data_IF_009047418179
#
_entry.id   IF_009047418179
#
_cell.length_a   1.000
_cell.length_b   1.000
_cell.length_c   1.000
_cell.angle_alpha   90.00
_cell.angle_beta   90.00
_cell.angle_gamma   90.00
#
_symmetry.space_group_name_H-M   'P 1'
#
loop_
_entity.id
_entity.type
_entity.pdbx_description
1 polymer ?
2 water ?
#
# COMPACT_ATOMS: atom_id res chain seq x y z
N UNK A 1 13.44 -16.21 -15.70
CA UNK A 1 14.21 -14.94 -15.58
C UNK A 1 13.57 -14.01 -14.56
N UNK A 2 12.28 -13.65 -14.77
CA UNK A 2 11.54 -12.76 -13.88
C UNK A 2 11.81 -12.84 -12.38
N UNK A 3 11.05 -13.68 -11.68
CA UNK A 3 11.18 -13.79 -10.23
C UNK A 3 12.08 -14.89 -9.68
N UNK A 4 12.98 -14.49 -8.79
CA UNK A 4 13.90 -15.41 -8.13
C UNK A 4 13.49 -15.44 -6.67
N UNK A 5 12.84 -16.52 -6.26
CA UNK A 5 12.40 -16.67 -4.88
C UNK A 5 13.60 -16.82 -3.97
N UNK A 6 13.80 -15.82 -3.12
CA UNK A 6 14.93 -15.80 -2.20
C UNK A 6 14.53 -15.97 -0.74
N UNK A 7 15.40 -16.65 0.01
CA UNK A 7 15.19 -16.87 1.43
C UNK A 7 16.10 -15.91 2.17
N UNK A 8 15.56 -15.19 3.15
CA UNK A 8 16.34 -14.23 3.91
C UNK A 8 16.28 -14.50 5.40
N UNK A 9 17.39 -14.28 6.11
CA UNK A 9 17.37 -14.51 7.55
C UNK A 9 16.30 -13.62 8.16
N UNK A 10 15.39 -14.21 8.92
CA UNK A 10 14.31 -13.45 9.51
C UNK A 10 14.25 -13.54 11.03
N UNK A 11 13.62 -12.54 11.67
CA UNK A 11 13.48 -12.49 13.12
C UNK A 11 12.83 -13.76 13.69
N UNK A 12 13.29 -14.16 14.87
CA UNK A 12 12.81 -15.35 15.55
C UNK A 12 11.47 -15.89 15.04
N UNK A 13 10.34 -15.44 15.60
CA UNK A 13 9.14 -16.04 15.02
C UNK A 13 8.71 -15.15 13.88
N UNK A 14 8.68 -15.68 12.66
CA UNK A 14 8.24 -14.89 11.52
C UNK A 14 6.72 -14.79 11.68
N UNK A 15 6.23 -13.58 11.91
CA UNK A 15 4.81 -13.39 12.09
C UNK A 15 4.22 -12.54 10.96
N UNK A 16 2.90 -12.48 10.90
CA UNK A 16 2.23 -11.68 9.88
C UNK A 16 1.52 -10.51 10.53
N UNK A 17 1.80 -9.31 10.00
CA UNK A 17 1.24 -8.07 10.52
C UNK A 17 -0.12 -7.68 9.97
N UNK A 18 -1.03 -7.40 10.90
CA UNK A 18 -2.38 -7.00 10.54
C UNK A 18 -2.77 -5.76 11.33
N UNK A 19 -3.67 -4.97 10.76
CA UNK A 19 -4.11 -3.76 11.43
C UNK A 19 -5.35 -4.03 12.24
N UNK A 20 -5.43 -3.41 13.41
CA UNK A 20 -6.60 -3.54 14.27
C UNK A 20 -7.39 -2.25 14.09
N UNK A 21 -8.60 -2.35 13.52
CA UNK A 21 -9.47 -1.19 13.29
C UNK A 21 -9.82 -0.51 14.60
N UNK A 22 -10.12 0.78 14.53
CA UNK A 22 -10.47 1.54 15.73
C UNK A 22 -11.59 0.80 16.43
N UNK A 23 -11.48 0.67 17.75
CA UNK A 23 -12.52 -0.01 18.50
C UNK A 23 -12.29 -1.50 18.70
N UNK A 24 -11.45 -2.10 17.85
CA UNK A 24 -11.16 -3.53 17.97
C UNK A 24 -9.96 -3.73 18.88
N UNK A 25 -10.03 -4.74 19.73
CA UNK A 25 -8.95 -5.03 20.67
C UNK A 25 -8.69 -6.52 20.78
N UNK A 26 -7.46 -6.90 21.07
CA UNK A 26 -7.07 -8.29 21.24
C UNK A 26 -5.86 -8.40 22.14
N UNK A 27 -5.67 -9.58 22.72
CA UNK A 27 -4.52 -9.83 23.57
C UNK A 27 -3.85 -11.08 23.06
N UNK A 28 -2.57 -11.21 23.35
CA UNK A 28 -1.81 -12.39 22.93
C UNK A 28 -2.61 -13.65 23.30
N UNK A 29 -2.41 -14.72 22.53
CA UNK A 29 -3.09 -15.96 22.80
C UNK A 29 -4.51 -16.05 22.26
N UNK A 30 -4.93 -15.03 21.54
CA UNK A 30 -6.28 -15.03 21.01
C UNK A 30 -6.31 -15.28 19.52
N UNK A 31 -7.31 -16.03 19.10
CA UNK A 31 -7.46 -16.35 17.71
C UNK A 31 -8.21 -15.21 17.01
N UNK A 32 -7.89 -15.02 15.74
CA UNK A 32 -8.50 -13.99 14.93
C UNK A 32 -8.69 -14.54 13.54
N UNK A 33 -9.62 -13.95 12.82
CA UNK A 33 -9.91 -14.31 11.44
C UNK A 33 -9.18 -13.18 10.70
N UNK A 34 -8.39 -13.49 9.67
CA UNK A 34 -7.68 -12.45 8.95
C UNK A 34 -7.70 -12.74 7.47
N UNK A 35 -7.50 -11.69 6.65
CA UNK A 35 -7.51 -11.93 5.21
C UNK A 35 -6.22 -12.66 4.81
N UNK A 36 -6.33 -13.51 3.80
CA UNK A 36 -5.17 -14.22 3.27
C UNK A 36 -5.46 -14.42 1.80
N UNK A 37 -4.55 -13.96 0.95
CA UNK A 37 -4.75 -14.04 -0.48
C UNK A 37 -5.53 -12.81 -0.86
N UNK A 38 -5.65 -12.53 -2.15
CA UNK A 38 -6.37 -11.34 -2.60
C UNK A 38 -7.83 -11.31 -2.14
N UNK A 39 -8.34 -12.45 -1.67
CA UNK A 39 -9.74 -12.48 -1.24
C UNK A 39 -10.16 -13.65 -0.33
N UNK A 40 -9.22 -14.26 0.39
CA UNK A 40 -9.57 -15.36 1.28
C UNK A 40 -9.56 -15.01 2.78
N UNK A 41 -10.06 -15.96 3.58
CA UNK A 41 -10.14 -15.84 5.04
C UNK A 41 -9.31 -16.96 5.64
N UNK A 42 -8.85 -16.76 6.87
CA UNK A 42 -8.04 -17.77 7.55
C UNK A 42 -8.00 -17.47 9.04
N UNK A 43 -7.65 -18.49 9.83
CA UNK A 43 -7.58 -18.37 11.28
C UNK A 43 -6.13 -18.27 11.75
N UNK A 44 -5.87 -17.31 12.63
CA UNK A 44 -4.52 -17.14 13.14
C UNK A 44 -4.57 -16.89 14.62
N UNK A 45 -3.41 -16.74 15.24
CA UNK A 45 -3.34 -16.50 16.67
C UNK A 45 -2.45 -15.30 16.93
N UNK A 46 -2.93 -14.39 17.77
CA UNK A 46 -2.15 -13.22 18.10
C UNK A 46 -1.01 -13.65 19.00
N UNK A 47 0.23 -13.36 18.59
CA UNK A 47 1.42 -13.69 19.35
C UNK A 47 1.80 -12.52 20.22
N UNK A 48 1.62 -11.32 19.68
CA UNK A 48 1.89 -10.07 20.39
C UNK A 48 1.30 -8.89 19.62
N UNK A 49 1.16 -7.77 20.31
CA UNK A 49 0.61 -6.57 19.72
C UNK A 49 1.50 -5.41 20.11
N UNK A 50 1.93 -4.64 19.12
CA UNK A 50 2.80 -3.51 19.35
C UNK A 50 2.28 -2.31 18.56
N UNK A 51 2.99 -1.20 18.64
CA UNK A 51 2.58 0.01 17.94
C UNK A 51 3.38 0.21 16.66
N UNK A 52 4.02 -0.85 16.19
CA UNK A 52 4.83 -0.73 14.99
C UNK A 52 4.81 -1.92 14.05
N UNK A 53 5.16 -1.65 12.79
CA UNK A 53 5.22 -2.67 11.74
C UNK A 53 6.24 -2.26 10.70
N UNK A 54 6.72 -3.24 9.90
CA UNK A 54 7.70 -2.93 8.87
C UNK A 54 7.07 -1.97 7.89
N UNK A 55 5.85 -2.28 7.50
CA UNK A 55 5.11 -1.44 6.57
C UNK A 55 4.29 -0.42 7.36
N UNK A 56 3.88 0.68 6.71
CA UNK A 56 3.08 1.74 7.35
C UNK A 56 1.70 1.19 7.69
N UNK A 57 1.14 1.67 8.80
CA UNK A 57 -0.18 1.22 9.22
C UNK A 57 -1.25 1.11 8.12
N UNK A 58 -1.30 2.08 7.21
CA UNK A 58 -2.32 2.08 6.17
C UNK A 58 -2.17 0.99 5.10
N UNK A 59 -1.03 0.32 5.09
CA UNK A 59 -0.80 -0.74 4.12
C UNK A 59 -1.13 -2.11 4.71
N UNK A 60 -1.39 -2.14 6.01
CA UNK A 60 -1.71 -3.40 6.68
C UNK A 60 -3.17 -3.80 6.47
N UNK A 61 -3.40 -5.07 6.16
CA UNK A 61 -4.78 -5.52 6.03
C UNK A 61 -5.29 -5.58 7.47
N UNK A 62 -6.57 -5.35 7.65
CA UNK A 62 -7.16 -5.36 8.97
C UNK A 62 -7.62 -6.74 9.43
N UNK A 63 -7.64 -6.93 10.75
CA UNK A 63 -8.12 -8.18 11.32
C UNK A 63 -9.63 -8.10 11.07
N UNK A 64 -10.20 -9.21 10.63
CA UNK A 64 -11.63 -9.27 10.36
C UNK A 64 -12.47 -9.46 11.61
N UNK A 65 -12.03 -10.37 12.48
CA UNK A 65 -12.74 -10.70 13.71
C UNK A 65 -11.85 -11.37 14.76
N UNK A 66 -12.24 -11.21 16.02
CA UNK A 66 -11.51 -11.83 17.11
C UNK A 66 -12.42 -12.98 17.56
N UNK A 67 -11.85 -14.18 17.70
CA UNK A 67 -12.64 -15.34 18.09
C UNK A 67 -12.52 -15.67 19.57
N UNK A 68 -11.61 -15.00 20.27
CA UNK A 68 -11.44 -15.27 21.69
C UNK A 68 -11.55 -14.07 22.60
N UNK A 69 -12.43 -14.17 23.59
CA UNK A 69 -12.60 -13.09 24.56
C UNK A 69 -11.28 -13.13 25.31
N UNK A 70 -10.95 -14.34 25.78
CA UNK A 70 -9.70 -14.54 26.51
C UNK A 70 -8.87 -15.59 25.79
N UNK A 71 -7.58 -15.72 26.15
CA UNK A 71 -6.69 -16.70 25.53
C UNK A 71 -7.27 -18.12 25.52
N UNK A 72 -7.06 -18.84 24.42
CA UNK A 72 -7.59 -20.18 24.32
C UNK A 72 -6.68 -21.13 25.09
N UNK A 73 -5.43 -20.73 25.25
CA UNK A 73 -4.45 -21.54 25.97
C UNK A 73 -4.26 -21.01 27.38
N UNK A 74 -3.73 -21.86 28.25
CA UNK A 74 -3.43 -21.51 29.63
C UNK A 74 -2.19 -20.61 29.62
N UNK A 75 -2.04 -19.79 30.65
CA UNK A 75 -0.88 -18.89 30.72
C UNK A 75 0.46 -19.62 30.62
N UNK A 76 0.71 -20.58 31.50
CA UNK A 76 1.97 -21.34 31.49
C UNK A 76 2.18 -22.03 30.14
N UNK A 77 1.16 -22.76 29.71
CA UNK A 77 1.16 -23.50 28.45
C UNK A 77 1.54 -22.54 27.34
N UNK A 78 0.96 -21.34 27.40
CA UNK A 78 1.25 -20.34 26.39
C UNK A 78 2.72 -19.91 26.38
N UNK A 79 3.28 -19.57 27.54
CA UNK A 79 4.67 -19.17 27.60
C UNK A 79 5.60 -20.30 27.13
N UNK A 80 5.21 -21.54 27.40
CA UNK A 80 6.01 -22.69 26.99
C UNK A 80 5.94 -22.93 25.50
N UNK A 81 4.77 -22.66 24.92
CA UNK A 81 4.61 -22.80 23.49
C UNK A 81 5.55 -21.81 22.77
N UNK A 82 5.54 -20.55 23.20
CA UNK A 82 6.41 -19.57 22.55
C UNK A 82 7.86 -19.93 22.78
N UNK A 83 8.16 -20.45 23.96
CA UNK A 83 9.52 -20.81 24.29
C UNK A 83 10.07 -21.92 23.38
N UNK A 84 9.32 -23.01 23.30
CA UNK A 84 9.71 -24.15 22.49
C UNK A 84 9.88 -23.78 21.01
N UNK A 85 9.04 -22.87 20.53
CA UNK A 85 9.15 -22.49 19.13
C UNK A 85 10.48 -21.77 18.89
N UNK A 86 10.86 -20.91 19.83
CA UNK A 86 12.11 -20.16 19.71
C UNK A 86 13.30 -21.08 19.94
N UNK A 87 13.30 -21.77 21.07
CA UNK A 87 14.41 -22.65 21.41
C UNK A 87 14.72 -23.79 20.41
N UNK A 88 13.70 -24.49 19.92
CA UNK A 88 13.96 -25.59 18.98
C UNK A 88 13.81 -25.18 17.50
N UNK A 89 13.70 -23.88 17.28
CA UNK A 89 13.57 -23.34 15.93
C UNK A 89 12.42 -23.92 15.13
N UNK A 90 11.21 -23.79 15.66
CA UNK A 90 10.05 -24.25 14.94
C UNK A 90 9.14 -23.05 14.70
N UNK A 91 8.49 -23.03 13.54
CA UNK A 91 7.58 -21.92 13.21
C UNK A 91 6.52 -21.87 14.31
N UNK A 92 6.32 -20.68 14.86
CA UNK A 92 5.35 -20.48 15.93
C UNK A 92 3.93 -20.89 15.50
N UNK A 93 3.57 -20.62 14.25
CA UNK A 93 2.23 -21.00 13.81
C UNK A 93 2.07 -22.52 13.80
N UNK A 94 3.13 -23.19 13.36
CA UNK A 94 3.21 -24.65 13.27
C UNK A 94 2.97 -25.19 14.67
N UNK A 95 3.75 -24.71 15.63
CA UNK A 95 3.59 -25.17 17.00
C UNK A 95 2.20 -24.88 17.54
N UNK A 96 1.81 -23.62 17.57
CA UNK A 96 0.52 -23.21 18.11
C UNK A 96 -0.69 -23.96 17.56
N UNK A 97 -0.78 -24.10 16.25
CA UNK A 97 -1.94 -24.79 15.71
C UNK A 97 -1.92 -26.31 15.78
N UNK A 98 -0.76 -26.91 16.02
CA UNK A 98 -0.72 -28.37 16.13
C UNK A 98 -1.01 -28.77 17.57
N UNK A 99 -0.56 -27.94 18.52
CA UNK A 99 -0.77 -28.22 19.94
C UNK A 99 -2.20 -27.97 20.42
N UNK A 100 -2.87 -27.00 19.80
CA UNK A 100 -4.23 -26.64 20.17
C UNK A 100 -5.14 -27.87 20.31
N UNK A 101 -5.20 -28.73 19.26
CA UNK A 101 -6.02 -29.94 19.29
C UNK A 101 -5.59 -30.90 20.42
N UNK A 102 -4.27 -31.04 20.59
CA UNK A 102 -3.71 -31.90 21.62
C UNK A 102 -4.12 -31.40 23.01
N UNK A 103 -3.88 -30.12 23.29
CA UNK A 103 -4.19 -29.51 24.57
C UNK A 103 -5.65 -29.39 24.98
N UNK A 104 -6.51 -28.96 24.06
CA UNK A 104 -7.93 -28.79 24.36
C UNK A 104 -8.72 -30.09 24.35
N UNK A 105 -8.19 -31.07 23.64
CA UNK A 105 -8.82 -32.37 23.52
C UNK A 105 -8.17 -33.37 24.46
N UNK B 1 -3.42 -1.78 21.18
CA UNK B 1 -2.50 -1.11 20.20
C UNK B 1 -2.97 -1.29 18.74
N UNK B 2 -2.19 -0.81 17.76
CA UNK B 2 -2.58 -0.95 16.36
C UNK B 2 -2.21 -2.21 15.56
N UNK B 3 -0.97 -2.68 15.71
CA UNK B 3 -0.55 -3.86 14.95
C UNK B 3 -0.59 -5.20 15.69
N UNK B 4 -1.21 -6.18 15.06
CA UNK B 4 -1.28 -7.52 15.62
C UNK B 4 -0.29 -8.35 14.85
N UNK B 5 0.60 -9.02 15.56
CA UNK B 5 1.59 -9.91 14.92
C UNK B 5 0.97 -11.29 15.02
N UNK B 6 0.47 -11.76 13.89
CA UNK B 6 -0.25 -13.02 13.88
C UNK B 6 0.48 -14.22 13.34
N UNK B 7 0.25 -15.36 13.96
CA UNK B 7 0.88 -16.58 13.51
C UNK B 7 -0.11 -17.33 12.67
N UNK B 8 0.34 -17.74 11.50
CA UNK B 8 -0.50 -18.50 10.60
C UNK B 8 0.16 -19.84 10.38
N UNK B 9 -0.62 -20.87 10.03
CA UNK B 9 -0.06 -22.21 9.77
C UNK B 9 0.46 -22.19 8.32
N UNK B 10 1.11 -21.09 7.98
CA UNK B 10 1.70 -20.82 6.67
C UNK B 10 2.35 -22.02 5.96
N UNK B 11 2.56 -21.91 4.63
CA UNK B 11 3.18 -22.97 3.83
C UNK B 11 4.59 -23.34 4.35
N UNK B 12 5.32 -24.16 3.60
CA UNK B 12 6.65 -24.56 4.01
C UNK B 12 7.71 -23.57 3.49
N UNK B 13 7.75 -23.32 2.17
CA UNK B 13 8.74 -22.36 1.68
C UNK B 13 8.28 -20.90 1.67
N UNK B 14 8.44 -20.21 2.80
CA UNK B 14 8.06 -18.79 2.88
C UNK B 14 9.27 -17.94 2.49
N UNK B 15 9.33 -17.53 1.23
CA UNK B 15 10.45 -16.72 0.74
C UNK B 15 9.99 -15.35 0.23
N UNK B 16 10.93 -14.58 -0.32
CA UNK B 16 10.63 -13.25 -0.83
C UNK B 16 10.95 -13.17 -2.33
N UNK B 17 10.22 -12.32 -3.05
CA UNK B 17 10.41 -12.19 -4.49
C UNK B 17 11.20 -10.96 -4.94
N UNK B 18 12.16 -11.18 -5.85
CA UNK B 18 13.00 -10.11 -6.39
C UNK B 18 13.33 -10.34 -7.87
N UNK B 19 13.03 -9.33 -8.71
CA UNK B 19 13.28 -9.42 -10.15
C UNK B 19 14.73 -9.60 -10.54
N UNK B 20 15.02 -10.72 -11.19
CA UNK B 20 16.37 -11.03 -11.65
C UNK B 20 16.74 -10.11 -12.81
N UNK B 21 17.92 -9.47 -12.75
CA UNK B 21 18.41 -8.55 -13.78
C UNK B 21 18.64 -9.18 -15.16
N UNK B 22 18.80 -8.34 -16.17
CA UNK B 22 19.03 -8.77 -17.54
C UNK B 22 20.48 -9.21 -17.74
N UNK B 23 20.68 -10.37 -18.36
CA UNK B 23 22.02 -10.87 -18.57
C UNK B 23 22.62 -11.41 -17.29
N UNK B 24 21.87 -11.31 -16.20
CA UNK B 24 22.30 -11.80 -14.89
C UNK B 24 21.61 -13.13 -14.62
N UNK B 25 22.32 -14.24 -14.86
CA UNK B 25 21.76 -15.56 -14.66
C UNK B 25 22.22 -16.21 -13.35
N UNK B 26 21.25 -16.62 -12.53
CA UNK B 26 21.53 -17.25 -11.24
C UNK B 26 20.60 -18.44 -11.00
N UNK B 27 21.09 -19.45 -10.28
CA UNK B 27 20.25 -20.60 -9.97
C UNK B 27 20.20 -20.85 -8.47
N UNK B 28 19.34 -21.78 -8.07
CA UNK B 28 19.15 -22.11 -6.66
C UNK B 28 20.43 -22.57 -5.99
N UNK B 29 20.57 -22.21 -4.72
CA UNK B 29 21.74 -22.57 -3.95
C UNK B 29 22.82 -21.52 -3.98
N UNK B 30 22.51 -20.38 -4.61
CA UNK B 30 23.46 -19.28 -4.72
C UNK B 30 23.06 -18.05 -3.92
N UNK B 31 24.01 -17.48 -3.19
CA UNK B 31 23.75 -16.29 -2.38
C UNK B 31 23.59 -15.08 -3.29
N UNK B 32 22.68 -14.17 -2.91
CA UNK B 32 22.44 -12.96 -3.67
C UNK B 32 22.12 -11.80 -2.74
N UNK B 33 22.46 -10.59 -3.19
CA UNK B 33 22.22 -9.37 -2.42
C UNK B 33 20.95 -8.66 -2.88
N UNK B 34 20.00 -8.52 -1.97
CA UNK B 34 18.73 -7.88 -2.27
C UNK B 34 18.35 -6.79 -1.28
N UNK B 35 17.63 -5.76 -1.76
CA UNK B 35 17.21 -4.66 -0.89
C UNK B 35 16.24 -5.20 0.14
N UNK B 36 16.24 -4.60 1.32
CA UNK B 36 15.35 -5.06 2.37
C UNK B 36 14.48 -3.92 2.90
N UNK B 37 13.26 -3.85 2.36
CA UNK B 37 12.30 -2.83 2.76
C UNK B 37 12.84 -1.42 2.61
N UNK B 38 12.27 -0.51 3.39
CA UNK B 38 12.68 0.88 3.38
C UNK B 38 14.14 0.93 3.78
N UNK B 39 15.05 0.67 2.86
CA UNK B 39 16.44 0.70 3.28
C UNK B 39 17.42 0.28 2.18
N UNK B 40 18.54 -0.33 2.58
CA UNK B 40 19.58 -0.79 1.66
C UNK B 40 19.79 -2.31 1.66
N UNK B 41 20.83 -2.76 0.96
CA UNK B 41 21.22 -4.17 0.78
C UNK B 41 21.28 -5.13 1.97
N UNK B 42 21.23 -6.42 1.66
CA UNK B 42 21.30 -7.54 2.63
C UNK B 42 21.36 -8.88 1.89
N UNK B 43 22.31 -9.72 2.27
CA UNK B 43 22.49 -11.03 1.63
C UNK B 43 21.37 -12.04 1.85
N UNK B 44 21.17 -12.89 0.84
CA UNK B 44 20.15 -13.92 0.91
C UNK B 44 20.49 -15.11 0.04
N UNK B 45 19.67 -16.15 0.09
CA UNK B 45 19.90 -17.35 -0.71
C UNK B 45 18.74 -17.68 -1.64
N UNK B 46 19.04 -17.89 -2.91
CA UNK B 46 18.02 -18.23 -3.90
C UNK B 46 17.56 -19.66 -3.70
N UNK B 47 16.25 -19.83 -3.51
CA UNK B 47 15.67 -21.15 -3.32
C UNK B 47 15.02 -21.61 -4.62
N UNK B 48 14.36 -20.67 -5.30
CA UNK B 48 13.70 -20.97 -6.56
C UNK B 48 13.80 -19.82 -7.53
N UNK B 49 13.66 -20.15 -8.81
CA UNK B 49 13.72 -19.17 -9.89
C UNK B 49 12.55 -19.43 -10.83
N UNK B 50 11.37 -18.91 -10.47
CA UNK B 50 10.18 -19.10 -11.30
C UNK B 50 10.03 -17.99 -12.34
N UNK B 51 8.85 -17.88 -12.91
CA UNK B 51 8.58 -16.86 -13.92
C UNK B 51 7.25 -16.21 -13.56
N UNK B 52 6.81 -16.47 -12.34
CA UNK B 52 5.55 -15.93 -11.84
C UNK B 52 5.75 -15.34 -10.43
N UNK B 53 5.05 -14.26 -10.16
CA UNK B 53 5.12 -13.57 -8.88
C UNK B 53 3.73 -13.32 -8.32
N UNK B 54 3.62 -13.29 -6.99
CA UNK B 54 2.35 -13.07 -6.33
C UNK B 54 1.83 -11.66 -6.61
N UNK B 55 2.78 -10.75 -6.79
CA UNK B 55 2.50 -9.36 -7.06
C UNK B 55 2.94 -8.99 -8.47
N UNK B 56 2.54 -7.81 -8.96
CA UNK B 56 2.92 -7.34 -10.31
C UNK B 56 4.43 -7.31 -10.54
N UNK B 57 4.85 -7.66 -11.76
CA UNK B 57 6.27 -7.64 -12.12
C UNK B 57 6.70 -6.21 -12.43
N UNK B 58 5.88 -5.27 -11.95
CA UNK B 58 6.13 -3.85 -12.15
C UNK B 58 6.56 -3.26 -10.82
N UNK B 59 5.76 -3.51 -9.79
CA UNK B 59 6.06 -3.02 -8.45
C UNK B 59 6.72 -4.13 -7.62
N UNK B 60 7.70 -4.79 -8.24
CA UNK B 60 8.44 -5.88 -7.60
C UNK B 60 9.88 -5.45 -7.33
N UNK B 61 10.28 -5.56 -6.07
CA UNK B 61 11.61 -5.20 -5.63
C UNK B 61 12.65 -5.97 -6.44
N UNK B 62 13.45 -5.24 -7.20
CA UNK B 62 14.48 -5.85 -8.06
C UNK B 62 15.66 -6.40 -7.26
N UNK B 63 16.56 -7.07 -7.98
CA UNK B 63 17.75 -7.68 -7.37
C UNK B 63 18.96 -6.74 -7.56
N UNK B 64 20.12 -7.18 -7.11
CA UNK B 64 21.34 -6.37 -7.22
C UNK B 64 22.52 -7.12 -7.84
N UNK B 65 23.11 -8.02 -7.07
CA UNK B 65 24.27 -8.78 -7.55
C UNK B 65 24.24 -10.25 -7.17
N UNK B 66 24.92 -11.07 -7.97
CA UNK B 66 24.99 -12.50 -7.76
C UNK B 66 26.38 -12.84 -7.20
N UNK B 67 26.43 -13.18 -5.92
CA UNK B 67 27.69 -13.49 -5.25
C UNK B 67 28.25 -14.88 -5.57
N UNK B 68 27.48 -15.68 -6.29
CA UNK B 68 27.91 -17.02 -6.67
C UNK B 68 27.39 -17.43 -8.05
N UNK B 69 28.28 -17.97 -8.86
CA UNK B 69 27.93 -18.42 -10.20
C UNK B 69 27.53 -19.88 -10.05
N UNK B 70 28.17 -20.53 -9.08
CA UNK B 70 27.94 -21.94 -8.79
C UNK B 70 27.40 -22.07 -7.36
N UNK B 71 26.29 -22.78 -7.19
CA UNK B 71 25.66 -23.00 -5.87
C UNK B 71 26.64 -23.42 -4.79
N UNK B 72 26.60 -22.74 -3.65
CA UNK B 72 27.48 -23.06 -2.54
C UNK B 72 27.07 -24.42 -1.96
N UNK B 73 25.80 -24.79 -2.15
CA UNK B 73 25.29 -26.06 -1.64
C UNK B 73 25.25 -27.08 -2.80
N UNK B 74 25.68 -28.31 -2.52
CA UNK B 74 25.66 -29.35 -3.54
C UNK B 74 24.26 -29.94 -3.67
N UNK B 75 23.97 -30.57 -4.80
CA UNK B 75 22.66 -31.17 -5.01
C UNK B 75 22.41 -32.11 -3.83
N UNK B 76 23.50 -32.64 -3.30
CA UNK B 76 23.50 -33.58 -2.17
C UNK B 76 23.08 -32.85 -0.88
N UNK B 77 23.91 -31.89 -0.46
CA UNK B 77 23.61 -31.11 0.73
C UNK B 77 22.26 -30.41 0.63
N UNK B 78 21.95 -29.90 -0.55
CA UNK B 78 20.70 -29.19 -0.79
C UNK B 78 19.52 -30.13 -0.54
N UNK B 79 19.58 -31.34 -1.10
CA UNK B 79 18.50 -32.30 -0.93
C UNK B 79 18.33 -32.62 0.54
N UNK B 80 19.44 -32.66 1.25
CA UNK B 80 19.48 -32.98 2.67
C UNK B 80 18.97 -31.84 3.56
N UNK B 81 19.38 -30.62 3.28
CA UNK B 81 18.93 -29.53 4.10
C UNK B 81 17.43 -29.27 3.92
N UNK B 82 16.95 -29.33 2.68
CA UNK B 82 15.54 -29.09 2.46
C UNK B 82 14.71 -30.20 3.09
N UNK B 83 15.29 -31.40 3.16
CA UNK B 83 14.58 -32.52 3.75
C UNK B 83 14.50 -32.31 5.25
N UNK B 84 15.60 -31.90 5.86
CA UNK B 84 15.63 -31.67 7.31
C UNK B 84 14.63 -30.58 7.72
N UNK B 85 14.57 -29.49 6.96
CA UNK B 85 13.63 -28.43 7.32
C UNK B 85 12.18 -28.95 7.26
N UNK B 86 11.87 -29.76 6.26
CA UNK B 86 10.52 -30.27 6.14
C UNK B 86 10.15 -31.33 7.18
N UNK B 87 11.04 -32.30 7.35
CA UNK B 87 10.80 -33.41 8.26
C UNK B 87 10.80 -33.03 9.75
N UNK B 88 11.74 -32.15 10.12
CA UNK B 88 11.91 -31.70 11.49
C UNK B 88 11.28 -30.34 11.80
N UNK B 89 10.56 -29.80 10.82
CA UNK B 89 9.87 -28.50 10.97
C UNK B 89 10.77 -27.33 11.34
N UNK B 90 11.65 -26.96 10.43
CA UNK B 90 12.50 -25.82 10.68
C UNK B 90 12.37 -24.96 9.42
N UNK B 91 12.31 -23.63 9.58
CA UNK B 91 12.18 -22.76 8.40
C UNK B 91 13.37 -22.97 7.48
N UNK B 92 13.11 -23.16 6.18
CA UNK B 92 14.17 -23.36 5.19
C UNK B 92 15.27 -22.33 5.39
N UNK B 93 14.88 -21.06 5.41
CA UNK B 93 15.84 -19.98 5.58
C UNK B 93 16.80 -20.23 6.73
N UNK B 94 16.26 -20.48 7.92
CA UNK B 94 17.05 -20.75 9.11
C UNK B 94 18.02 -21.93 8.96
N UNK B 95 17.56 -23.01 8.33
CA UNK B 95 18.40 -24.17 8.14
C UNK B 95 19.50 -23.86 7.13
N UNK B 96 19.13 -23.18 6.05
CA UNK B 96 20.10 -22.82 5.01
C UNK B 96 21.19 -21.89 5.51
N UNK B 97 20.79 -20.79 6.17
CA UNK B 97 21.78 -19.85 6.67
C UNK B 97 22.58 -20.36 7.83
N UNK B 98 21.99 -21.23 8.65
CA UNK B 98 22.76 -21.75 9.77
C UNK B 98 23.68 -22.87 9.34
N UNK B 99 23.39 -23.45 8.17
CA UNK B 99 24.21 -24.54 7.62
C UNK B 99 25.44 -24.01 6.88
N UNK B 100 25.26 -22.93 6.12
CA UNK B 100 26.34 -22.34 5.34
C UNK B 100 27.67 -22.26 6.09
N UNK B 101 27.68 -21.65 7.29
CA UNK B 101 28.92 -21.56 8.05
C UNK B 101 29.62 -22.92 8.17
N UNK B 102 28.98 -23.84 8.89
CA UNK B 102 29.53 -25.19 9.10
C UNK B 102 30.05 -25.80 7.81
N UNK B 103 29.39 -25.49 6.69
CA UNK B 103 29.84 -26.02 5.41
C UNK B 103 31.22 -25.48 5.09
N UNK B 104 31.36 -24.17 5.15
CA UNK B 104 32.63 -23.48 4.86
C UNK B 104 33.59 -23.58 6.05
N UNK C 1 7.33 21.88 -22.06
CA UNK C 1 6.17 22.82 -22.09
C UNK C 1 4.94 22.30 -22.83
N UNK C 2 4.55 21.04 -22.59
CA UNK C 2 3.37 20.46 -23.25
C UNK C 2 2.24 20.12 -22.26
N UNK C 3 2.57 19.99 -20.99
CA UNK C 3 1.59 19.67 -19.98
C UNK C 3 1.35 20.83 -19.02
N UNK C 4 0.13 21.34 -19.00
CA UNK C 4 -0.19 22.43 -18.09
C UNK C 4 -0.84 21.77 -16.89
N UNK C 5 -0.39 22.11 -15.69
CA UNK C 5 -0.98 21.52 -14.49
C UNK C 5 -1.97 22.57 -14.01
N UNK C 6 -3.23 22.20 -14.02
CA UNK C 6 -4.25 23.16 -13.73
C UNK C 6 -5.07 22.97 -12.46
N UNK C 7 -5.25 24.07 -11.74
CA UNK C 7 -6.03 24.08 -10.53
C UNK C 7 -7.45 24.48 -10.90
N UNK C 8 -8.41 23.61 -10.58
CA UNK C 8 -9.79 23.89 -10.88
C UNK C 8 -10.55 24.05 -9.58
N UNK C 9 -11.66 24.80 -9.60
CA UNK C 9 -12.50 25.04 -8.41
C UNK C 9 -13.51 23.89 -8.21
N UNK C 10 -13.02 22.67 -8.03
CA UNK C 10 -13.91 21.52 -7.84
C UNK C 10 -14.67 21.56 -6.51
N UNK C 11 -15.88 20.98 -6.49
CA UNK C 11 -16.74 20.94 -5.29
C UNK C 11 -16.10 20.35 -4.04
N UNK C 12 -16.80 20.53 -2.92
CA UNK C 12 -16.39 20.07 -1.59
C UNK C 12 -15.30 18.98 -1.55
N UNK C 13 -15.67 17.69 -1.66
CA UNK C 13 -14.59 16.70 -1.61
C UNK C 13 -14.24 16.12 -2.98
N UNK C 14 -13.11 16.53 -3.53
CA UNK C 14 -12.69 16.00 -4.83
C UNK C 14 -12.27 14.57 -4.58
N UNK C 15 -12.94 13.63 -5.23
CA UNK C 15 -12.65 12.22 -5.05
C UNK C 15 -12.37 11.56 -6.41
N UNK C 16 -11.91 10.32 -6.40
CA UNK C 16 -11.64 9.59 -7.63
C UNK C 16 -12.56 8.38 -7.73
N UNK C 17 -13.15 8.17 -8.91
CA UNK C 17 -14.09 7.06 -9.10
C UNK C 17 -13.51 5.78 -9.68
N UNK C 18 -13.86 4.67 -9.05
CA UNK C 18 -13.40 3.37 -9.49
C UNK C 18 -14.56 2.38 -9.52
N UNK C 19 -14.37 1.30 -10.27
CA UNK C 19 -15.38 0.27 -10.40
C UNK C 19 -15.01 -0.92 -9.52
N UNK C 20 -16.00 -1.67 -9.07
CA UNK C 20 -15.78 -2.85 -8.23
C UNK C 20 -15.70 -4.13 -9.08
N UNK C 21 -14.72 -4.99 -8.79
CA UNK C 21 -14.56 -6.25 -9.54
C UNK C 21 -15.73 -7.20 -9.32
N UNK C 22 -15.66 -8.39 -9.92
CA UNK C 22 -16.71 -9.39 -9.81
C UNK C 22 -16.70 -10.05 -8.42
N UNK C 23 -17.73 -9.79 -7.62
CA UNK C 23 -17.82 -10.38 -6.30
C UNK C 23 -16.88 -9.75 -5.28
N UNK C 24 -17.07 -8.45 -5.06
CA UNK C 24 -16.25 -7.69 -4.12
C UNK C 24 -17.11 -6.60 -3.53
N UNK C 25 -17.13 -6.50 -2.21
CA UNK C 25 -17.94 -5.48 -1.56
C UNK C 25 -17.11 -4.56 -0.66
N UNK C 26 -17.50 -3.29 -0.63
CA UNK C 26 -16.83 -2.28 0.19
C UNK C 26 -17.83 -1.24 0.59
N UNK C 27 -17.58 -0.60 1.73
CA UNK C 27 -18.45 0.46 2.19
C UNK C 27 -17.60 1.66 2.57
N UNK C 28 -18.26 2.78 2.84
CA UNK C 28 -17.56 3.98 3.24
C UNK C 28 -16.64 3.64 4.40
N UNK C 29 -15.45 4.21 4.40
CA UNK C 29 -14.51 3.96 5.48
C UNK C 29 -13.53 2.85 5.23
N UNK C 30 -13.69 2.12 4.14
CA UNK C 30 -12.77 1.03 3.89
C UNK C 30 -11.64 1.40 2.93
N UNK C 31 -10.45 0.92 3.26
CA UNK C 31 -9.27 1.16 2.45
C UNK C 31 -9.25 0.17 1.30
N UNK C 32 -8.95 0.67 0.12
CA UNK C 32 -8.88 -0.16 -1.07
C UNK C 32 -7.54 0.07 -1.76
N UNK C 33 -7.20 -0.83 -2.67
CA UNK C 33 -5.96 -0.73 -3.40
C UNK C 33 -6.42 -0.41 -4.80
N UNK C 34 -5.90 0.67 -5.39
CA UNK C 34 -6.33 1.05 -6.73
C UNK C 34 -5.20 1.43 -7.66
N UNK C 35 -5.49 1.45 -8.97
CA UNK C 35 -4.52 1.81 -9.99
C UNK C 35 -4.45 3.32 -10.06
N UNK C 36 -3.24 3.88 -9.93
CA UNK C 36 -3.05 5.32 -10.02
C UNK C 36 -1.83 5.58 -10.88
N UNK C 37 -2.01 6.42 -11.90
CA UNK C 37 -0.93 6.74 -12.81
C UNK C 37 -0.93 5.76 -13.96
N UNK C 38 0.20 5.10 -14.18
CA UNK C 38 0.35 4.12 -15.25
C UNK C 38 1.14 2.92 -14.74
N UNK C 39 2.07 3.20 -13.84
CA UNK C 39 2.91 2.17 -13.26
C UNK C 39 2.29 1.55 -12.01
N UNK C 40 2.57 2.17 -10.86
CA UNK C 40 2.14 1.70 -9.55
C UNK C 40 0.66 1.83 -9.19
N UNK C 41 0.32 1.25 -8.03
CA UNK C 41 -1.03 1.26 -7.48
C UNK C 41 -0.90 2.02 -6.17
N UNK C 42 -2.01 2.42 -5.59
CA UNK C 42 -1.95 3.12 -4.32
C UNK C 42 -3.11 2.72 -3.44
N UNK C 43 -2.96 3.02 -2.16
CA UNK C 43 -3.98 2.72 -1.20
C UNK C 43 -4.85 3.96 -1.05
N UNK C 44 -6.16 3.78 -1.12
CA UNK C 44 -7.06 4.90 -0.94
C UNK C 44 -8.15 4.50 0.01
N UNK C 45 -9.00 5.45 0.40
CA UNK C 45 -10.12 5.11 1.27
C UNK C 45 -11.43 5.45 0.55
N UNK C 46 -12.42 4.57 0.65
CA UNK C 46 -13.70 4.78 0.02
C UNK C 46 -14.49 5.75 0.87
N UNK C 47 -14.91 6.87 0.26
CA UNK C 47 -15.68 7.87 0.99
C UNK C 47 -17.16 7.52 0.82
N UNK C 48 -17.51 6.97 -0.34
CA UNK C 48 -18.88 6.56 -0.57
C UNK C 48 -18.97 5.72 -1.83
N UNK C 49 -20.11 5.04 -1.98
CA UNK C 49 -20.37 4.18 -3.12
C UNK C 49 -21.72 4.57 -3.68
N UNK C 50 -21.93 4.32 -4.96
CA UNK C 50 -23.20 4.65 -5.60
C UNK C 50 -23.13 4.28 -7.06
N UNK C 51 -24.27 4.40 -7.73
CA UNK C 51 -24.37 4.09 -9.15
C UNK C 51 -24.33 5.39 -9.91
N UNK C 52 -23.51 6.32 -9.45
CA UNK C 52 -23.41 7.63 -10.09
C UNK C 52 -21.98 8.08 -10.34
N UNK C 53 -21.32 7.37 -11.25
CA UNK C 53 -19.95 7.72 -11.64
C UNK C 53 -20.14 8.80 -12.68
N UNK C 54 -20.10 10.04 -12.22
CA UNK C 54 -20.27 11.17 -13.12
C UNK C 54 -19.15 11.30 -14.15
N UNK C 55 -18.90 10.19 -14.84
CA UNK C 55 -17.91 10.02 -15.91
C UNK C 55 -18.22 8.70 -16.64
N UNK C 56 -17.46 8.36 -17.72
CA UNK C 56 -17.66 7.13 -18.51
C UNK C 56 -17.33 5.85 -17.74
N UNK C 57 -18.32 4.98 -17.64
CA UNK C 57 -18.21 3.71 -16.92
C UNK C 57 -17.50 2.58 -17.68
N UNK C 58 -16.24 2.81 -18.03
CA UNK C 58 -15.43 1.83 -18.74
C UNK C 58 -14.06 2.46 -18.95
N UNK C 59 -14.02 3.78 -18.80
CA UNK C 59 -12.80 4.54 -18.94
C UNK C 59 -12.09 4.49 -17.57
N UNK C 60 -12.88 4.30 -16.52
CA UNK C 60 -12.37 4.21 -15.16
C UNK C 60 -12.10 2.75 -14.87
N UNK C 61 -10.98 2.48 -14.20
CA UNK C 61 -10.61 1.11 -13.88
C UNK C 61 -11.33 0.65 -12.62
N UNK C 62 -11.01 -0.56 -12.17
CA UNK C 62 -11.63 -1.12 -10.99
C UNK C 62 -10.68 -1.34 -9.82
N UNK C 63 -11.24 -1.33 -8.62
CA UNK C 63 -10.47 -1.55 -7.41
C UNK C 63 -9.69 -2.87 -7.51
N UNK C 64 -8.47 -2.89 -7.00
CA UNK C 64 -7.69 -4.11 -7.03
C UNK C 64 -8.12 -4.98 -5.85
N UNK C 65 -8.07 -4.43 -4.64
CA UNK C 65 -8.50 -5.17 -3.45
C UNK C 65 -8.92 -4.27 -2.27
N UNK C 66 -9.77 -4.80 -1.40
CA UNK C 66 -10.22 -4.06 -0.24
C UNK C 66 -9.34 -4.52 0.93
N UNK C 67 -8.93 -3.59 1.80
CA UNK C 67 -8.06 -3.97 2.91
C UNK C 67 -8.82 -4.08 4.22
N UNK C 68 -10.02 -3.52 4.26
CA UNK C 68 -10.85 -3.54 5.45
C UNK C 68 -12.16 -4.25 5.20
N UNK C 69 -12.51 -5.19 6.07
CA UNK C 69 -13.79 -5.90 5.94
C UNK C 69 -14.81 -4.88 6.42
N UNK C 70 -14.50 -4.27 7.56
CA UNK C 70 -15.37 -3.27 8.16
C UNK C 70 -14.63 -1.93 8.17
N UNK C 71 -15.36 -0.82 8.34
CA UNK C 71 -14.79 0.54 8.38
C UNK C 71 -13.60 0.65 9.32
N UNK C 72 -12.51 1.24 8.85
CA UNK C 72 -11.35 1.35 9.70
C UNK C 72 -11.55 2.41 10.80
N UNK C 73 -12.53 3.28 10.67
CA UNK C 73 -12.79 4.28 11.69
C UNK C 73 -14.19 4.04 12.24
N UNK C 74 -14.40 4.51 13.47
CA UNK C 74 -15.70 4.41 14.11
C UNK C 74 -16.67 5.34 13.40
N UNK C 75 -17.95 5.02 13.47
CA UNK C 75 -18.97 5.81 12.80
C UNK C 75 -18.97 7.29 13.13
N UNK C 76 -18.67 7.64 14.37
CA UNK C 76 -18.68 9.05 14.71
C UNK C 76 -17.34 9.74 14.50
N UNK C 77 -16.24 9.01 14.57
CA UNK C 77 -14.93 9.61 14.27
C UNK C 77 -14.95 9.93 12.76
N UNK C 78 -15.62 9.07 12.00
CA UNK C 78 -15.74 9.20 10.55
C UNK C 78 -16.53 10.47 10.24
N UNK C 79 -17.69 10.64 10.88
CA UNK C 79 -18.49 11.84 10.67
C UNK C 79 -17.59 13.06 10.98
N UNK C 80 -16.91 12.99 12.11
CA UNK C 80 -16.03 14.06 12.53
C UNK C 80 -14.98 14.35 11.45
N UNK C 81 -14.31 13.32 10.94
CA UNK C 81 -13.29 13.55 9.92
C UNK C 81 -13.81 14.16 8.60
N UNK C 82 -14.94 13.71 8.09
CA UNK C 82 -15.47 14.29 6.86
C UNK C 82 -15.86 15.75 7.10
N UNK C 83 -16.42 16.03 8.27
CA UNK C 83 -16.83 17.38 8.62
C UNK C 83 -15.64 18.30 8.64
N UNK C 84 -14.57 17.88 9.30
CA UNK C 84 -13.36 18.70 9.40
C UNK C 84 -12.81 19.03 8.01
N UNK C 85 -12.78 18.04 7.13
CA UNK C 85 -12.28 18.27 5.78
C UNK C 85 -13.10 19.34 5.08
N UNK C 86 -14.41 19.23 5.21
CA UNK C 86 -15.27 20.18 4.58
C UNK C 86 -15.27 21.57 5.22
N UNK C 87 -15.43 21.63 6.53
CA UNK C 87 -15.50 22.91 7.21
C UNK C 87 -14.20 23.70 7.20
N UNK C 88 -13.07 22.99 7.22
CA UNK C 88 -11.75 23.63 7.24
C UNK C 88 -11.02 23.61 5.90
N UNK C 89 -11.72 23.21 4.85
CA UNK C 89 -11.16 23.16 3.53
C UNK C 89 -9.81 22.42 3.43
N UNK C 90 -9.79 21.17 3.88
CA UNK C 90 -8.59 20.35 3.77
C UNK C 90 -8.99 19.16 2.86
N UNK C 91 -8.08 18.71 2.01
CA UNK C 91 -8.43 17.58 1.14
C UNK C 91 -8.79 16.35 1.98
N UNK C 92 -9.90 15.70 1.64
CA UNK C 92 -10.38 14.54 2.36
C UNK C 92 -9.33 13.42 2.52
N UNK C 93 -8.65 13.04 1.45
CA UNK C 93 -7.64 12.00 1.58
C UNK C 93 -6.48 12.42 2.48
N UNK C 94 -6.27 13.73 2.62
CA UNK C 94 -5.18 14.23 3.45
C UNK C 94 -5.55 14.04 4.94
N UNK C 95 -6.75 14.46 5.32
CA UNK C 95 -7.23 14.34 6.68
C UNK C 95 -7.35 12.85 7.05
N UNK C 96 -8.04 12.10 6.20
CA UNK C 96 -8.23 10.68 6.44
C UNK C 96 -6.94 9.93 6.72
N UNK C 97 -5.97 9.97 5.81
CA UNK C 97 -4.74 9.22 6.04
C UNK C 97 -3.81 9.77 7.13
N UNK C 98 -3.75 11.09 7.31
CA UNK C 98 -2.89 11.65 8.35
C UNK C 98 -3.47 11.33 9.72
N UNK C 99 -4.78 11.25 9.78
CA UNK C 99 -5.43 10.96 11.04
C UNK C 99 -5.34 9.49 11.47
N UNK C 100 -5.25 8.59 10.50
CA UNK C 100 -5.24 7.16 10.77
C UNK C 100 -4.25 6.68 11.86
N UNK C 101 -2.96 6.92 11.65
CA UNK C 101 -1.93 6.51 12.62
C UNK C 101 -2.13 7.12 14.02
N UNK C 102 -2.69 8.32 14.07
CA UNK C 102 -2.89 9.00 15.33
C UNK C 102 -4.09 8.51 16.08
N UNK C 103 -5.14 8.19 15.33
CA UNK C 103 -6.34 7.70 15.95
C UNK C 103 -6.15 6.24 16.38
N UNK C 104 -5.55 5.43 15.51
CA UNK C 104 -5.36 4.01 15.79
C UNK C 104 -4.38 3.68 16.92
N UNK C 105 -4.70 4.21 18.09
CA UNK C 105 -3.90 4.02 19.30
C UNK C 105 -2.64 4.87 19.20
N UNK D 2 -22.67 1.19 -9.70
CA UNK D 2 -21.87 0.54 -8.63
C UNK D 2 -20.42 0.99 -8.65
N UNK D 3 -20.19 2.24 -8.28
CA UNK D 3 -18.86 2.83 -8.26
C UNK D 3 -18.45 3.39 -6.90
N UNK D 4 -17.17 3.23 -6.58
CA UNK D 4 -16.63 3.72 -5.34
C UNK D 4 -15.96 5.07 -5.52
N UNK D 5 -16.34 6.03 -4.68
CA UNK D 5 -15.75 7.35 -4.69
C UNK D 5 -14.60 7.29 -3.68
N UNK D 6 -13.39 7.20 -4.20
CA UNK D 6 -12.20 7.04 -3.37
C UNK D 6 -11.32 8.27 -3.13
N UNK D 7 -10.90 8.44 -1.87
CA UNK D 7 -10.00 9.52 -1.51
C UNK D 7 -8.58 8.96 -1.53
N UNK D 8 -7.67 9.67 -2.19
CA UNK D 8 -6.27 9.27 -2.26
C UNK D 8 -5.43 10.31 -1.55
N UNK D 9 -4.32 9.92 -0.93
CA UNK D 9 -3.51 10.93 -0.25
C UNK D 9 -2.65 11.66 -1.27
N UNK D 10 -3.15 11.81 -2.49
CA UNK D 10 -2.44 12.48 -3.58
C UNK D 10 -1.53 13.64 -3.14
N UNK D 11 -0.25 13.62 -3.58
CA UNK D 11 0.82 14.59 -3.32
C UNK D 11 0.51 16.09 -3.32
N UNK D 12 1.09 16.77 -2.33
CA UNK D 12 0.96 18.20 -2.09
C UNK D 12 -0.06 19.01 -2.91
N UNK D 13 0.27 19.46 -4.14
CA UNK D 13 -0.77 20.23 -4.84
C UNK D 13 -1.53 19.42 -5.89
N UNK D 14 -2.71 18.93 -5.53
CA UNK D 14 -3.52 18.15 -6.45
C UNK D 14 -3.96 19.05 -7.60
N UNK D 15 -3.56 18.70 -8.81
CA UNK D 15 -3.92 19.50 -9.95
C UNK D 15 -4.38 18.61 -11.11
N UNK D 16 -5.03 19.21 -12.11
CA UNK D 16 -5.50 18.45 -13.27
C UNK D 16 -4.66 18.75 -14.49
N UNK D 17 -4.10 17.71 -15.09
CA UNK D 17 -3.24 17.82 -16.27
C UNK D 17 -4.01 17.98 -17.57
N UNK D 18 -3.46 18.82 -18.43
CA UNK D 18 -4.03 19.08 -19.73
C UNK D 18 -2.86 19.25 -20.68
N UNK D 19 -3.06 18.82 -21.92
CA UNK D 19 -2.02 18.93 -22.93
C UNK D 19 -2.19 20.24 -23.67
N UNK D 20 -1.07 20.90 -23.92
CA UNK D 20 -1.05 22.17 -24.63
C UNK D 20 -0.74 21.79 -26.06
N UNK D 21 -1.64 22.14 -27.01
CA UNK D 21 -1.46 21.84 -28.43
C UNK D 21 -0.26 22.58 -29.00
N UNK D 22 0.29 22.02 -30.07
CA UNK D 22 1.47 22.54 -30.76
C UNK D 22 1.74 24.04 -30.80
N UNK D 23 0.71 24.89 -30.92
CA UNK D 23 1.01 26.31 -30.94
C UNK D 23 0.77 27.02 -29.62
N UNK D 24 0.02 26.38 -28.74
CA UNK D 24 -0.38 26.95 -27.45
C UNK D 24 0.69 27.08 -26.36
N UNK D 25 0.75 28.24 -25.74
CA UNK D 25 1.72 28.50 -24.69
C UNK D 25 1.09 29.26 -23.51
N UNK D 26 1.56 28.99 -22.29
CA UNK D 26 1.04 29.67 -21.10
C UNK D 26 2.05 29.84 -19.99
N UNK D 27 1.75 30.77 -19.09
CA UNK D 27 2.61 31.04 -17.96
C UNK D 27 1.87 30.72 -16.65
N UNK D 28 2.61 30.23 -15.66
CA UNK D 28 2.03 29.91 -14.36
C UNK D 28 1.40 31.19 -13.81
N UNK D 29 0.15 31.11 -13.39
CA UNK D 29 -0.53 32.27 -12.87
C UNK D 29 -1.60 32.77 -13.84
N UNK D 30 -1.77 32.05 -14.94
CA UNK D 30 -2.76 32.46 -15.93
C UNK D 30 -3.95 31.54 -16.01
N UNK D 31 -5.08 32.10 -16.41
CA UNK D 31 -6.31 31.34 -16.54
C UNK D 31 -6.43 30.74 -17.95
N UNK D 32 -7.11 29.61 -18.04
CA UNK D 32 -7.30 28.94 -19.31
C UNK D 32 -8.68 28.28 -19.24
N UNK D 33 -9.22 27.86 -20.37
CA UNK D 33 -10.50 27.17 -20.39
C UNK D 33 -10.13 25.76 -20.76
N UNK D 34 -10.68 24.78 -20.07
CA UNK D 34 -10.36 23.38 -20.34
C UNK D 34 -11.61 22.52 -20.31
N UNK D 35 -11.55 21.32 -20.91
CA UNK D 35 -12.68 20.38 -20.96
C UNK D 35 -12.92 19.79 -19.56
N UNK D 36 -14.13 19.29 -19.30
CA UNK D 36 -14.41 18.70 -17.99
C UNK D 36 -15.55 17.67 -18.01
N UNK D 37 -15.19 16.40 -18.22
CA UNK D 37 -16.14 15.30 -18.29
C UNK D 37 -16.90 15.29 -19.60
N UNK D 38 -16.18 15.06 -20.70
CA UNK D 38 -16.75 15.06 -22.05
C UNK D 38 -18.16 15.63 -22.09
N UNK D 39 -18.26 16.93 -21.87
CA UNK D 39 -19.54 17.62 -21.85
C UNK D 39 -19.36 19.12 -21.69
N UNK D 40 -19.08 19.55 -20.46
CA UNK D 40 -18.90 20.98 -20.18
C UNK D 40 -17.46 21.44 -20.12
N UNK D 41 -17.30 22.76 -20.20
CA UNK D 41 -15.99 23.42 -20.13
C UNK D 41 -15.87 24.11 -18.77
N UNK D 42 -14.80 24.87 -18.55
CA UNK D 42 -14.60 25.55 -17.28
C UNK D 42 -13.29 26.32 -17.24
N UNK D 43 -13.20 27.29 -16.33
CA UNK D 43 -11.99 28.09 -16.19
C UNK D 43 -11.10 27.56 -15.08
N UNK D 44 -9.80 27.51 -15.36
CA UNK D 44 -8.86 27.04 -14.40
C UNK D 44 -7.68 27.98 -14.34
N UNK D 45 -6.72 27.67 -13.45
CA UNK D 45 -5.53 28.48 -13.34
C UNK D 45 -4.32 27.59 -13.47
N UNK D 46 -3.36 27.98 -14.29
CA UNK D 46 -2.15 27.20 -14.47
C UNK D 46 -1.29 27.32 -13.22
N UNK D 47 -1.02 26.20 -12.55
CA UNK D 47 -0.15 26.25 -11.36
C UNK D 47 1.26 26.12 -11.87
N UNK D 48 1.44 25.33 -12.91
CA UNK D 48 2.75 25.17 -13.55
C UNK D 48 2.66 24.34 -14.83
N UNK D 49 3.74 24.39 -15.59
CA UNK D 49 3.85 23.70 -16.87
C UNK D 49 5.08 22.81 -16.83
N UNK D 50 4.91 21.48 -16.77
CA UNK D 50 6.08 20.60 -16.76
C UNK D 50 6.31 20.00 -18.14
N UNK D 51 6.89 18.82 -18.19
CA UNK D 51 7.22 18.17 -19.46
C UNK D 51 6.61 16.78 -19.53
N UNK D 52 5.88 16.40 -18.49
CA UNK D 52 5.24 15.10 -18.44
C UNK D 52 4.22 15.02 -17.31
N UNK D 53 3.38 13.99 -17.35
CA UNK D 53 2.36 13.81 -16.33
C UNK D 53 2.27 12.36 -15.87
N UNK D 54 1.46 12.13 -14.84
CA UNK D 54 1.29 10.79 -14.29
C UNK D 54 0.38 9.99 -15.20
N UNK D 55 0.14 10.52 -16.40
CA UNK D 55 -0.69 9.86 -17.40
C UNK D 55 -0.04 9.99 -18.75
N UNK D 56 -0.33 9.05 -19.65
CA UNK D 56 0.24 9.03 -21.01
C UNK D 56 0.27 10.39 -21.71
N UNK D 57 1.44 10.72 -22.22
CA UNK D 57 1.72 11.99 -22.88
C UNK D 57 0.73 12.47 -23.97
N UNK D 58 -0.33 11.72 -24.24
CA UNK D 58 -1.33 12.05 -25.27
C UNK D 58 -2.74 11.52 -24.99
N UNK D 59 -2.93 11.04 -23.77
CA UNK D 59 -4.20 10.50 -23.35
C UNK D 59 -4.89 11.61 -22.58
N UNK D 60 -4.25 12.78 -22.56
CA UNK D 60 -4.72 13.98 -21.88
C UNK D 60 -5.61 14.89 -22.71
N UNK D 61 -6.68 15.39 -22.09
CA UNK D 61 -7.57 16.33 -22.77
C UNK D 61 -6.70 17.57 -22.98
N UNK D 62 -6.93 18.28 -24.07
CA UNK D 62 -6.15 19.48 -24.38
C UNK D 62 -6.84 20.74 -23.87
N UNK D 63 -6.03 21.77 -23.61
CA UNK D 63 -6.53 23.04 -23.15
C UNK D 63 -7.31 23.54 -24.35
N UNK D 64 -8.37 24.29 -24.10
CA UNK D 64 -9.20 24.82 -25.17
C UNK D 64 -8.80 26.24 -25.55
N UNK D 65 -8.51 27.06 -24.54
CA UNK D 65 -8.14 28.45 -24.76
C UNK D 65 -7.37 29.01 -23.56
N UNK D 66 -6.45 29.94 -23.81
CA UNK D 66 -5.67 30.57 -22.74
C UNK D 66 -6.13 32.01 -22.56
N UNK D 67 -6.82 32.26 -21.45
CA UNK D 67 -7.40 33.56 -21.15
C UNK D 67 -6.53 34.70 -20.66
N UNK D 68 -5.27 34.44 -20.33
CA UNK D 68 -4.43 35.53 -19.84
C UNK D 68 -2.98 35.35 -20.27
N UNK D 69 -2.44 36.33 -20.97
CA UNK D 69 -1.05 36.27 -21.40
C UNK D 69 -0.28 36.65 -20.15
N UNK D 70 -0.95 37.45 -19.33
CA UNK D 70 -0.42 37.98 -18.09
C UNK D 70 -0.90 37.18 -16.86
N UNK D 71 0.03 36.82 -15.96
CA UNK D 71 -0.32 36.07 -14.75
C UNK D 71 -1.10 36.98 -13.80
N UNK D 72 -2.38 36.66 -13.63
CA UNK D 72 -3.30 37.43 -12.82
C UNK D 72 -2.98 37.60 -11.31
N UNK D 73 -1.77 37.29 -10.90
CA UNK D 73 -1.36 37.44 -9.50
C UNK D 73 0.04 38.03 -9.45
N UNK D 74 0.30 38.82 -8.42
CA UNK D 74 1.61 39.42 -8.20
C UNK D 74 2.61 38.30 -8.02
N UNK D 75 3.87 38.57 -8.34
CA UNK D 75 4.93 37.58 -8.19
C UNK D 75 4.97 37.02 -6.75
N UNK D 76 5.10 37.92 -5.76
CA UNK D 76 5.18 37.51 -4.36
C UNK D 76 3.87 36.90 -3.82
N UNK D 77 2.75 37.50 -4.19
CA UNK D 77 1.46 37.01 -3.74
C UNK D 77 1.30 35.59 -4.24
N UNK D 78 1.82 35.32 -5.43
CA UNK D 78 1.72 34.01 -6.01
C UNK D 78 2.52 32.98 -5.23
N UNK D 79 3.67 33.41 -4.73
CA UNK D 79 4.51 32.51 -3.96
C UNK D 79 3.86 32.26 -2.61
N UNK D 80 3.10 33.24 -2.14
CA UNK D 80 2.44 33.19 -0.85
C UNK D 80 1.26 32.22 -0.87
N UNK D 81 0.45 32.32 -1.90
CA UNK D 81 -0.71 31.45 -2.04
C UNK D 81 -0.31 29.98 -2.18
N UNK D 82 0.70 29.68 -2.99
CA UNK D 82 1.14 28.30 -3.15
C UNK D 82 1.70 27.81 -1.83
N UNK D 83 2.38 28.69 -1.11
CA UNK D 83 2.94 28.32 0.18
C UNK D 83 1.81 28.05 1.20
N UNK D 84 0.78 28.90 1.19
CA UNK D 84 -0.35 28.74 2.09
C UNK D 84 -1.09 27.43 1.81
N UNK D 85 -1.28 27.10 0.53
CA UNK D 85 -2.00 25.87 0.20
C UNK D 85 -1.27 24.63 0.76
N UNK D 86 0.06 24.62 0.64
CA UNK D 86 0.88 23.53 1.14
C UNK D 86 0.93 23.52 2.67
N UNK D 87 1.45 24.60 3.23
CA UNK D 87 1.60 24.73 4.67
C UNK D 87 0.33 24.44 5.45
N UNK D 88 -0.78 25.06 5.07
CA UNK D 88 -2.04 24.87 5.77
C UNK D 88 -2.92 23.73 5.19
N UNK D 89 -2.40 23.00 4.20
CA UNK D 89 -3.14 21.91 3.59
C UNK D 89 -4.50 22.33 3.00
N UNK D 90 -4.51 23.27 2.07
CA UNK D 90 -5.77 23.66 1.44
C UNK D 90 -5.62 23.39 -0.04
N UNK D 91 -6.71 22.92 -0.70
CA UNK D 91 -6.67 22.64 -2.15
C UNK D 91 -6.23 23.91 -2.82
N UNK D 92 -5.23 23.82 -3.67
CA UNK D 92 -4.68 24.96 -4.35
C UNK D 92 -5.77 25.70 -5.16
N UNK D 93 -6.64 24.94 -5.82
CA UNK D 93 -7.70 25.55 -6.60
C UNK D 93 -8.70 26.27 -5.71
N UNK D 94 -8.77 25.87 -4.45
CA UNK D 94 -9.68 26.49 -3.48
C UNK D 94 -9.05 27.83 -3.07
N UNK D 95 -7.76 27.83 -2.77
CA UNK D 95 -7.08 29.04 -2.36
C UNK D 95 -7.03 30.07 -3.49
N UNK D 96 -6.58 29.64 -4.66
CA UNK D 96 -6.49 30.55 -5.80
C UNK D 96 -7.81 31.23 -6.15
N UNK D 97 -8.86 30.46 -6.33
CA UNK D 97 -10.11 31.10 -6.71
C UNK D 97 -10.81 31.92 -5.61
N UNK D 98 -10.58 31.59 -4.36
CA UNK D 98 -11.22 32.38 -3.31
C UNK D 98 -10.41 33.66 -3.08
N UNK D 99 -9.12 33.61 -3.35
CA UNK D 99 -8.24 34.76 -3.16
C UNK D 99 -8.42 35.87 -4.19
N UNK D 100 -8.61 35.49 -5.44
CA UNK D 100 -8.75 36.46 -6.54
C UNK D 100 -9.77 37.58 -6.24
N UNK D 101 -11.01 37.22 -5.88
CA UNK D 101 -12.07 38.19 -5.56
C UNK D 101 -11.74 39.11 -4.38
N UNK D 102 -11.02 38.59 -3.39
CA UNK D 102 -10.64 39.37 -2.21
C UNK D 102 -9.50 40.31 -2.60
N UNK D 103 -8.55 39.81 -3.40
CA UNK D 103 -7.41 40.59 -3.88
C UNK D 103 -7.78 41.77 -4.76
N UNK D 104 -9.03 41.80 -5.25
CA UNK D 104 -9.51 42.88 -6.13
C UNK D 104 -10.92 43.41 -5.77
#
# INVERSE_FOLDING_TARGET
MPVAHVALPVPLPRTFDYLLPEGMTVKAGCRVRVPFGKQQERIGIVVSVSDASELPLNELKAVVEVLDSEPVFTHSVWRLLLWAADYYHHPIGDVLFHALPILLR
MPVAHVALPVPLPRTFDYLLPEGMTVKAGCRVRVPFGKQQERIGIVVSVSDASELPLNELKAVVEVLDSEPVFTHSVWRLLLWAADYYHHPIGDVLFHALPILLR
MPVAHVALPVPLPRTFDYLLPEGMTVKAGCRVRVPFGKQQERIGIVVSVSDASELPLNELKAVVEVLDSEPVFTHSVWRLLLWAADYYHHPIGDVLFHALPILLR
MPVAHVALPVPLPRTFDYLLPEGMTVKAGCRVRVPFGKQQERIGIVVSVSDASELPLNELKAVVEVLDSEPVFTHSVWRLLLWAADYYHHPIGDVLFHALPILLR
#
